data_IF_431277724266
#
_entry.id   IF_431277724266
#
_cell.length_a   1.000
_cell.length_b   1.000
_cell.length_c   1.000
_cell.angle_alpha   90.00
_cell.angle_beta   90.00
_cell.angle_gamma   90.00
#
_symmetry.space_group_name_H-M   'P 1'
#
loop_
_entity.id
_entity.type
_entity.pdbx_description
1 polymer ?
#
# COMPACT_ATOMS: atom_id res chain seq x y z
N UNK A 1 -3.43 -6.66 -1.62
CA UNK A 1 -4.42 -7.69 -1.37
C UNK A 1 -4.82 -7.85 -2.68
N UNK A 2 -5.01 -8.47 -3.74
CA UNK A 2 -5.52 -8.94 -5.21
C UNK A 2 -7.22 -8.63 -4.85
N UNK A 3 -7.46 -7.40 -6.01
CA UNK A 3 -8.71 -6.98 -5.79
C UNK A 3 -8.88 -5.81 -5.03
N UNK A 4 -8.49 -5.71 -4.21
CA UNK A 4 -8.61 -4.42 -2.91
C UNK A 4 -8.93 -3.24 -3.68
N UNK A 5 -8.48 -2.80 -4.82
CA UNK A 5 -8.68 -1.49 -5.41
C UNK A 5 -9.61 -1.77 -5.57
N UNK A 6 -10.49 -2.00 -5.95
CA UNK A 6 -11.99 -1.67 -6.42
C UNK A 6 -12.73 -0.94 -4.90
N UNK A 7 -12.37 -0.69 -3.75
CA UNK A 7 -13.09 -0.13 -2.53
C UNK A 7 -13.16 -1.28 -1.47
N UNK A 8 -13.81 -1.14 -0.54
CA UNK A 8 -13.88 0.49 0.06
C UNK A 8 -12.22 1.13 0.38
N UNK A 9 -12.81 2.63 0.39
CA UNK A 9 -11.41 3.71 0.89
C UNK A 9 -11.49 3.53 1.93
N UNK A 10 -10.11 3.42 2.69
CA UNK A 10 -9.76 3.44 3.93
C UNK A 10 -9.04 4.75 4.35
N UNK A 11 -9.22 5.06 5.51
CA UNK A 11 -8.64 6.36 5.85
C UNK A 11 -7.20 6.15 6.41
N UNK A 12 -5.96 7.03 5.95
CA UNK A 12 -4.68 7.03 6.23
C UNK A 12 -4.82 8.14 7.45
N UNK A 13 -5.72 8.69 8.25
CA UNK A 13 -5.13 9.60 9.30
C UNK A 13 -5.65 8.92 11.07
N UNK A 14 -5.18 9.61 11.65
CA UNK A 14 -5.49 8.95 13.61
C UNK A 14 -5.81 10.03 13.50
N UNK A 15 -7.45 10.30 14.02
CA UNK A 15 -8.00 11.29 14.20
C UNK A 15 -8.06 12.49 12.66
N UNK A 16 -7.77 13.96 12.79
CA UNK A 16 -7.26 14.56 12.14
C UNK A 16 -5.83 14.83 11.38
N UNK A 17 -5.06 13.85 12.07
CA UNK A 17 -3.68 13.70 11.46
C UNK A 17 -3.51 12.64 10.14
N UNK A 18 -3.27 13.39 9.23
CA UNK A 18 -2.47 12.65 8.34
C UNK A 18 -1.03 11.46 8.94
N UNK A 19 -0.85 10.28 8.93
CA UNK A 19 -0.19 9.62 9.27
C UNK A 19 0.59 8.33 8.09
N UNK A 20 -0.30 8.70 6.95
CA UNK A 20 0.19 7.85 5.84
C UNK A 20 0.18 6.46 6.03
N UNK A 21 -0.31 5.59 6.70
CA UNK A 21 -0.81 4.27 6.61
C UNK A 21 -2.48 3.86 6.99
N UNK A 22 -2.85 2.77 7.13
CA UNK A 22 -4.20 2.10 7.26
C UNK A 22 -4.04 1.78 9.06
N UNK A 23 -4.83 1.95 9.55
CA UNK A 23 -4.89 1.34 11.22
C UNK A 23 -5.87 0.24 10.37
N UNK A 24 -5.26 -0.71 10.61
CA UNK A 24 -5.81 -2.15 9.89
C UNK A 24 -7.03 -2.58 11.30
N UNK A 25 -6.71 -2.04 12.64
CA UNK A 25 -7.41 -2.43 13.89
C UNK A 25 -8.96 -1.82 13.76
N UNK A 26 -8.45 -0.27 13.30
CA UNK A 26 -9.78 0.55 13.04
C UNK A 26 -10.55 0.52 12.18
N UNK A 27 -9.90 0.03 10.86
CA UNK A 27 -10.52 -0.28 9.84
C UNK A 27 -11.00 -1.64 9.52
N UNK A 28 -11.08 -2.01 10.28
CA UNK A 28 -11.35 -3.76 10.74
C UNK A 28 -10.94 -4.18 9.08
N UNK A 29 -9.98 -3.99 8.68
CA UNK A 29 -9.72 -5.15 7.35
C UNK A 29 -8.59 -6.24 7.90
N UNK A 30 -9.67 -7.55 7.27
CA UNK A 30 -9.25 -8.60 7.08
C UNK A 30 -7.90 -8.75 6.40
N UNK A 31 -6.87 -8.64 7.77
CA UNK A 31 -5.22 -9.43 7.25
C UNK A 31 -5.34 -10.69 6.90
N UNK A 32 -5.33 -10.71 5.63
CA UNK A 32 -6.10 -12.07 4.99
C UNK A 32 -4.92 -13.03 4.59
N UNK A 33 -5.37 -14.62 4.52
CA UNK A 33 -4.28 -15.02 3.62
C UNK A 33 -4.46 -14.67 2.28
N UNK A 34 -5.54 -13.88 1.85
CA UNK A 34 -5.46 -13.49 0.28
C UNK A 34 -4.21 -12.46 -0.02
N UNK A 35 -3.55 -12.05 0.76
CA UNK A 35 -2.54 -11.44 0.76
C UNK A 35 -1.01 -12.11 0.13
N UNK A 36 -0.65 -11.59 -1.41
CA UNK A 36 0.21 -12.23 -2.09
C UNK A 36 1.45 -11.60 -1.95
N UNK A 37 3.01 -12.74 -1.44
CA UNK A 37 3.79 -11.35 -1.49
C UNK A 37 4.52 -11.61 -2.63
N UNK A 38 5.27 -10.33 -3.15
CA UNK A 38 5.87 -10.06 -3.93
C UNK A 38 7.14 -10.25 -3.63
N UNK A 39 7.72 -11.20 -4.35
CA UNK A 39 9.15 -11.89 -3.96
C UNK A 39 9.89 -11.36 -5.37
N UNK A 40 11.43 -11.04 -5.06
CA UNK A 40 12.17 -11.45 -6.64
C UNK A 40 13.57 -11.01 -6.19
N UNK A 41 14.04 -11.06 -7.52
CA UNK A 41 15.66 -10.36 -6.87
C UNK A 41 15.81 -8.95 -7.29
N UNK A 42 16.99 -8.74 -7.23
CA UNK A 42 17.09 -7.04 -7.61
C UNK A 42 16.40 -6.80 -8.72
N UNK A 43 16.31 -5.53 -9.04
CA UNK A 43 15.48 -5.32 -10.41
C UNK A 43 14.46 -5.76 -11.04
N UNK A 44 13.76 -6.52 -10.05
CA UNK A 44 12.21 -6.79 -10.40
C UNK A 44 11.59 -5.74 -9.81
N UNK A 45 10.19 -5.69 -10.45
CA UNK A 45 9.29 -4.39 -10.84
C UNK A 45 7.59 -5.05 -10.84
N UNK A 46 7.20 -4.58 -9.77
CA UNK A 46 5.62 -4.82 -9.84
C UNK A 46 4.85 -3.25 -10.51
N UNK A 47 3.60 -3.39 -10.85
CA UNK A 47 2.83 -2.11 -11.23
C UNK A 47 1.57 -2.51 -10.09
N UNK A 48 0.74 -2.03 -9.34
CA UNK A 48 -0.11 -1.87 -8.61
C UNK A 48 -1.26 -0.48 -8.70
N UNK A 49 -2.42 -0.59 -8.19
CA UNK A 49 -3.56 0.30 -8.80
C UNK A 49 -3.24 0.89 -7.07
N UNK A 50 -3.21 2.84 -7.33
CA UNK A 50 -2.72 3.00 -5.64
C UNK A 50 -3.88 2.46 -4.89
N UNK A 51 -5.17 2.11 -4.74
CA UNK A 51 -6.02 2.26 -4.11
C UNK A 51 -5.57 0.85 -3.49
N UNK A 52 -4.97 -0.30 -3.99
CA UNK A 52 -4.51 -1.55 -3.75
C UNK A 52 -4.09 -1.65 -2.23
N UNK A 53 -4.58 -2.26 -1.47
CA UNK A 53 -4.05 -2.86 -0.29
C UNK A 53 -2.76 -3.49 -0.25
N UNK A 54 -1.82 -2.67 0.41
CA UNK A 54 -0.23 -3.37 0.22
C UNK A 54 0.29 -2.91 1.46
N UNK A 55 1.75 -3.56 1.44
CA UNK A 55 2.37 -3.09 2.56
C UNK A 55 3.57 -3.86 2.58
N UNK A 56 4.31 -3.65 3.48
CA UNK A 56 5.59 -4.56 3.86
C UNK A 56 5.65 -4.60 5.11
N UNK A 57 6.51 -6.20 5.69
CA UNK A 57 6.90 -6.47 6.88
C UNK A 57 7.93 -5.51 7.26
N UNK A 58 8.35 -5.25 8.32
CA UNK A 58 9.71 -5.26 9.23
C UNK A 58 11.01 -5.69 8.27
N UNK A 59 11.78 -5.19 8.34
CA UNK A 59 13.39 -5.94 7.67
C UNK A 59 13.50 -6.48 8.55
N UNK A 60 14.18 -7.64 9.27
CA UNK A 60 14.64 -8.64 10.41
C UNK A 60 16.00 -9.11 10.19
N UNK A 61 16.41 -8.67 8.52
CA UNK A 61 17.72 -9.07 7.83
C UNK A 61 18.56 -8.43 8.34
N UNK A 62 19.75 -9.24 7.96
CA UNK A 62 21.24 -7.95 8.46
C UNK A 62 21.92 -6.88 6.86
N UNK A 63 20.24 -6.92 5.73
CA UNK A 63 20.93 -6.41 4.66
C UNK A 63 19.69 -5.00 4.06
N UNK A 64 20.52 -3.89 3.91
CA UNK A 64 19.10 -3.61 3.43
C UNK A 64 18.30 -3.47 2.64
N UNK A 65 16.97 -3.10 2.47
CA UNK A 65 16.11 -3.19 1.73
C UNK A 65 15.77 -2.18 0.65
N UNK A 66 16.40 -1.37 -0.53
CA UNK A 66 15.60 -0.30 -1.65
C UNK A 66 14.79 -0.75 -2.18
N UNK A 67 13.94 -0.12 -2.12
CA UNK A 67 12.85 -0.10 -2.88
C UNK A 67 12.83 1.59 -3.90
N UNK A 68 12.57 1.77 -5.27
CA UNK A 68 12.54 2.79 -5.75
C UNK A 68 10.74 2.84 -6.04
N UNK A 69 9.81 3.81 -5.70
CA UNK A 69 8.78 4.64 -6.00
C UNK A 69 8.33 5.15 -7.19
N UNK A 70 7.68 4.97 -8.20
CA UNK A 70 7.44 5.74 -9.36
C UNK A 70 5.98 5.92 -9.34
N UNK A 71 5.02 7.16 -9.03
CA UNK A 71 3.58 7.27 -8.85
C UNK A 71 3.61 7.85 -10.10
N UNK A 72 2.40 7.64 -10.84
CA UNK A 72 1.84 7.88 -11.90
C UNK A 72 0.14 7.96 -11.89
N UNK A 73 -0.22 9.45 -12.68
CA UNK A 73 -1.55 9.42 -12.55
C UNK A 73 -1.61 9.97 -13.98
N UNK A 74 -3.08 10.06 -14.00
CA UNK A 74 -3.85 10.62 -15.43
C UNK A 74 -3.58 12.14 -14.94
N UNK A 75 -3.16 12.80 -16.01
CA UNK A 75 -3.30 14.32 -15.87
C UNK A 75 -4.50 15.19 -15.73
N UNK A 76 -5.54 14.68 -16.03
CA UNK A 76 -7.08 14.99 -15.11
C UNK A 76 -7.25 14.32 -13.70
N UNK A 77 -6.59 13.88 -13.49
CA UNK A 77 -6.76 12.76 -11.88
C UNK A 77 -6.71 14.11 -11.35
N UNK A 78 -7.53 13.95 -10.29
CA UNK A 78 -7.90 14.93 -9.11
C UNK A 78 -7.87 14.64 -7.73
N UNK A 79 -7.02 14.98 -6.56
CA UNK A 79 -6.83 13.77 -5.74
C UNK A 79 -8.31 14.28 -4.80
N UNK A 80 -8.81 12.82 -4.21
CA UNK A 80 -9.73 12.42 -3.22
C UNK A 80 -9.30 13.30 -2.06
N UNK A 81 -8.60 13.42 -1.32
CA UNK A 81 -8.77 14.02 -0.42
C UNK A 81 -7.20 14.70 -0.02
N UNK A 82 -6.95 15.70 0.36
CA UNK A 82 -5.83 16.53 0.96
C UNK A 82 -5.49 15.93 2.09
#
# INVERSE_FOLDING_TARGET
>A
MPGSHVGPLYSHHRGEKFVGAIDIKAEKIPVSDDAVAVLGKAGTVSFHHPLTIHGSAINKSSKPRSILFYEYAAADAWPLFY
#
